data_IF_528885981593
#
_entry.id   IF_528885981593
#
_cell.length_a   1.000
_cell.length_b   1.000
_cell.length_c   1.000
_cell.angle_alpha   90.00
_cell.angle_beta   90.00
_cell.angle_gamma   90.00
#
_symmetry.space_group_name_H-M   'P 1'
#
loop_
_entity.id
_entity.type
_entity.pdbx_description
1 polymer ?
#
# COMPACT_ATOMS: atom_id res chain seq x y z
N UNK A 1 60.45 33.78 10.55
CA UNK A 1 59.36 33.00 11.16
C UNK A 1 59.08 32.89 10.03
N UNK A 2 59.54 31.34 9.63
CA UNK A 2 58.47 30.52 9.13
C UNK A 2 57.86 29.90 9.28
N UNK A 3 56.12 30.01 8.95
CA UNK A 3 55.04 29.49 9.38
C UNK A 3 55.44 27.99 8.70
N UNK A 4 55.82 26.80 9.88
CA UNK A 4 55.55 25.33 9.16
C UNK A 4 54.57 24.88 8.92
N UNK A 5 53.58 24.71 7.78
CA UNK A 5 52.00 23.91 8.35
C UNK A 5 51.97 22.60 8.38
N UNK A 6 52.56 22.53 10.17
CA UNK A 6 52.34 21.05 10.58
C UNK A 6 50.79 20.26 10.55
N UNK A 7 50.06 20.86 10.46
CA UNK A 7 48.59 20.78 10.55
C UNK A 7 48.26 19.59 8.76
N UNK A 8 49.28 20.48 7.62
CA UNK A 8 49.11 20.34 6.44
C UNK A 8 49.84 18.93 6.18
N UNK A 9 51.01 18.64 7.01
CA UNK A 9 52.08 17.65 6.77
C UNK A 9 51.61 16.37 7.59
N UNK A 10 51.09 16.88 8.34
CA UNK A 10 50.00 15.19 8.87
C UNK A 10 49.14 15.18 7.50
N UNK A 11 48.31 16.06 7.46
CA UNK A 11 46.80 15.56 6.06
C UNK A 11 47.62 15.11 4.78
N UNK A 12 49.06 15.76 4.53
CA UNK A 12 49.95 14.92 3.34
C UNK A 12 49.99 13.55 4.01
N UNK A 13 50.63 13.06 5.12
CA UNK A 13 50.91 12.03 5.30
C UNK A 13 49.84 10.90 5.14
N UNK A 14 48.59 11.44 5.58
CA UNK A 14 47.44 10.84 5.43
C UNK A 14 46.30 10.83 4.85
N UNK A 15 47.04 11.37 3.28
CA UNK A 15 46.44 11.29 2.16
C UNK A 15 44.98 12.41 1.98
N UNK A 16 44.98 12.91 3.08
CA UNK A 16 43.63 13.94 3.23
C UNK A 16 43.95 15.35 2.42
N UNK A 17 44.69 15.61 1.87
CA UNK A 17 45.00 16.74 0.72
C UNK A 17 44.39 17.10 -0.36
N UNK A 18 44.05 17.50 -0.77
CA UNK A 18 43.82 17.72 -2.59
C UNK A 18 44.76 17.56 -3.58
N UNK A 19 44.63 17.47 -4.58
CA UNK A 19 45.70 17.71 -5.88
C UNK A 19 46.88 19.14 -5.85
N UNK A 20 45.71 20.17 -5.43
CA UNK A 20 46.22 21.09 -5.38
C UNK A 20 47.24 21.72 -4.54
N UNK A 21 46.85 21.57 -2.86
CA UNK A 21 47.39 21.14 -2.29
C UNK A 21 48.55 20.32 -2.21
N UNK A 22 48.43 19.59 -2.10
CA UNK A 22 49.69 18.22 -2.15
C UNK A 22 50.99 18.96 -2.54
N UNK A 23 50.27 18.99 -4.23
CA UNK A 23 51.90 19.88 -5.22
C UNK A 23 52.03 20.53 -4.26
N UNK A 24 51.76 21.90 -3.56
CA UNK A 24 51.95 23.09 -2.91
C UNK A 24 52.95 22.02 -1.61
N UNK A 25 52.44 21.55 -1.25
CA UNK A 25 53.20 20.49 -0.30
C UNK A 25 54.44 20.19 -0.88
N UNK A 26 54.03 19.57 -1.45
CA UNK A 26 55.65 18.27 -2.36
C UNK A 26 56.79 19.93 -2.46
N UNK A 27 56.12 20.77 -3.31
CA UNK A 27 57.10 22.14 -3.67
C UNK A 27 57.89 22.79 -2.12
N UNK A 28 57.19 22.63 -1.25
CA UNK A 28 57.25 23.13 0.28
C UNK A 28 58.43 22.14 0.82
N UNK A 29 58.38 20.56 0.40
CA UNK A 29 58.92 20.06 1.34
C UNK A 29 60.44 19.85 0.76
N UNK A 30 60.20 20.01 -0.74
CA UNK A 30 61.45 19.74 -1.33
C UNK A 30 62.29 20.94 -1.38
N UNK A 31 62.06 22.65 -0.78
CA UNK A 31 62.81 23.57 -0.57
C UNK A 31 63.03 23.90 1.29
N UNK A 32 62.10 23.12 1.84
CA UNK A 32 62.41 23.17 3.40
C UNK A 32 62.99 22.48 3.98
N UNK A 33 64.08 22.20 4.50
CA UNK A 33 65.15 21.17 5.24
C UNK A 33 64.18 20.62 6.59
N UNK A 34 63.51 21.84 7.19
CA UNK A 34 63.20 21.16 8.57
C UNK A 34 61.74 20.64 8.36
N UNK A 35 61.16 20.87 7.23
CA UNK A 35 59.56 20.10 6.93
C UNK A 35 60.27 18.47 6.32
N UNK A 36 61.44 18.54 5.47
CA UNK A 36 61.75 17.05 5.35
C UNK A 36 62.05 16.37 6.61
N UNK A 37 62.82 16.95 7.45
CA UNK A 37 63.42 16.26 8.73
C UNK A 37 62.03 16.15 9.90
N UNK A 38 61.20 16.98 10.09
CA UNK A 38 59.90 17.02 10.22
C UNK A 38 58.96 14.85 9.75
N UNK A 39 59.16 15.48 8.34
CA UNK A 39 58.01 14.49 7.47
C UNK A 39 58.91 12.91 7.59
N UNK A 40 60.66 13.11 7.90
CA UNK A 40 60.95 11.92 8.34
C UNK A 40 60.47 11.16 9.52
N UNK A 41 60.85 12.37 10.64
CA UNK A 41 60.63 11.64 12.00
C UNK A 41 58.97 11.44 11.94
N UNK A 42 58.14 11.91 11.50
CA UNK A 42 56.51 11.02 11.31
C UNK A 42 56.71 9.92 10.28
N UNK A 43 57.50 9.69 9.46
CA UNK A 43 57.61 8.22 8.77
C UNK A 43 58.18 7.19 9.12
N UNK A 44 59.10 7.78 10.37
CA UNK A 44 59.20 6.86 11.07
C UNK A 44 58.65 6.44 13.11
N UNK A 45 57.98 6.99 13.20
CA UNK A 45 56.66 7.14 14.02
C UNK A 45 55.66 5.86 13.43
N UNK A 46 55.06 6.17 12.53
CA UNK A 46 54.30 5.86 11.82
C UNK A 46 54.33 4.10 11.65
N UNK A 47 55.86 4.15 10.94
CA UNK A 47 56.77 2.64 11.08
C UNK A 47 56.54 1.60 12.05
N UNK A 48 56.91 2.46 13.43
CA UNK A 48 56.96 1.98 14.41
C UNK A 48 55.70 1.33 15.58
N UNK A 49 54.92 2.35 15.37
CA UNK A 49 53.37 2.09 14.86
C UNK A 49 52.72 1.21 14.68
N UNK A 50 52.79 0.86 13.46
CA UNK A 50 52.57 -0.09 12.63
C UNK A 50 53.34 -1.46 13.09
N UNK A 51 54.91 -1.42 13.56
CA UNK A 51 55.38 -2.53 14.42
C UNK A 51 54.70 -3.36 15.52
N UNK A 52 54.51 -2.03 16.40
CA UNK A 52 53.95 -2.55 17.48
C UNK A 52 52.21 -2.80 17.69
N UNK A 53 51.50 -2.94 16.12
CA UNK A 53 49.79 -2.92 16.45
C UNK A 53 50.13 -4.64 15.68
N UNK A 54 51.40 -4.67 14.73
CA UNK A 54 51.28 -6.31 14.18
C UNK A 54 51.48 -7.09 15.66
N UNK A 55 52.22 -6.82 16.93
CA UNK A 55 52.20 -7.54 17.74
C UNK A 55 50.93 -8.15 18.13
N UNK A 56 49.93 -7.30 18.40
CA UNK A 56 48.56 -8.18 18.70
C UNK A 56 47.88 -8.57 17.36
N UNK A 57 48.08 -9.82 17.83
CA UNK A 57 46.94 -10.77 17.86
C UNK A 57 45.66 -10.48 17.42
N UNK A 58 44.94 -10.33 15.88
CA UNK A 58 43.63 -10.39 15.88
C UNK A 58 42.83 -11.83 16.62
N UNK A 59 41.80 -11.71 17.21
CA UNK A 59 41.10 -12.55 17.87
C UNK A 59 40.49 -13.22 16.58
N UNK A 60 40.73 -15.07 16.61
CA UNK A 60 40.53 -15.80 15.68
C UNK A 60 38.88 -15.28 14.88
N UNK A 61 37.82 -14.84 15.54
CA UNK A 61 36.59 -14.41 15.38
C UNK A 61 36.50 -13.47 15.32
N UNK A 62 36.99 -12.65 14.98
CA UNK A 62 36.74 -11.00 14.89
C UNK A 62 36.12 -11.01 13.43
N UNK A 63 36.46 -11.45 12.50
CA UNK A 63 35.80 -11.69 10.67
C UNK A 63 34.52 -12.10 10.49
N UNK A 64 34.32 -13.20 11.69
CA UNK A 64 32.91 -13.64 11.57
C UNK A 64 31.95 -12.48 12.41
N UNK A 65 32.40 -12.35 13.60
CA UNK A 65 31.33 -11.09 14.35
C UNK A 65 31.65 -10.25 13.19
N UNK A 66 31.92 -9.16 12.44
CA UNK A 66 31.55 -8.30 11.93
C UNK A 66 30.80 -8.74 10.67
N UNK A 67 31.00 -9.75 9.81
CA UNK A 67 30.50 -10.04 9.03
C UNK A 67 28.57 -10.44 9.53
N UNK A 68 28.57 -11.24 10.74
CA UNK A 68 27.69 -11.09 11.76
C UNK A 68 26.60 -9.58 12.11
N UNK A 69 27.50 -8.70 12.49
CA UNK A 69 27.07 -7.54 12.65
C UNK A 69 26.33 -6.75 11.44
N UNK A 70 27.37 -6.95 10.24
CA UNK A 70 26.87 -6.04 8.79
C UNK A 70 25.20 -7.11 8.53
N UNK A 71 25.44 -8.03 8.65
CA UNK A 71 24.46 -9.04 8.38
C UNK A 71 23.56 -9.15 9.48
N UNK A 72 23.24 -8.59 10.83
CA UNK A 72 22.04 -7.85 11.13
C UNK A 72 21.68 -6.36 10.92
N UNK A 73 22.46 -5.65 10.64
CA UNK A 73 21.88 -4.07 10.09
C UNK A 73 21.33 -4.44 8.91
N UNK A 74 21.65 -5.25 8.12
CA UNK A 74 20.95 -5.12 6.19
C UNK A 74 19.78 -6.20 6.82
N UNK A 75 19.67 -6.76 8.03
CA UNK A 75 18.04 -7.51 8.15
C UNK A 75 16.88 -6.65 8.18
N UNK A 76 15.98 -6.49 7.03
CA UNK A 76 14.83 -5.10 7.28
C UNK A 76 14.04 -5.79 8.10
N UNK A 77 13.31 -5.11 8.85
CA UNK A 77 13.29 -4.64 10.28
C UNK A 77 11.65 -5.69 10.04
N UNK A 78 12.32 -7.14 10.78
CA UNK A 78 10.69 -8.21 11.20
C UNK A 78 9.13 -7.71 10.43
N UNK A 79 9.42 -8.26 9.65
CA UNK A 79 7.86 -8.75 8.81
C UNK A 79 6.83 -9.70 9.25
N UNK A 80 7.51 -10.06 10.59
CA UNK A 80 6.52 -10.86 11.77
C UNK A 80 5.35 -10.36 12.39
N UNK A 81 5.04 -9.17 12.10
CA UNK A 81 3.99 -8.59 13.65
C UNK A 81 2.95 -7.90 12.86
N UNK A 82 3.39 -7.46 11.72
CA UNK A 82 2.85 -6.36 10.81
C UNK A 82 1.42 -7.20 9.88
N UNK A 83 1.61 -7.96 9.93
CA UNK A 83 0.54 -8.97 8.71
C UNK A 83 -0.57 -9.30 9.67
N UNK A 84 -0.63 -9.44 10.61
CA UNK A 84 -1.62 -9.29 11.70
C UNK A 84 -2.52 -8.32 11.81
N UNK A 85 -1.80 -6.98 12.13
CA UNK A 85 -2.16 -5.88 12.14
C UNK A 85 -2.84 -5.11 10.55
N UNK A 86 -2.18 -5.93 9.63
CA UNK A 86 -2.90 -6.18 8.24
C UNK A 86 -4.52 -6.59 8.12
N UNK A 87 -4.48 -7.79 8.47
CA UNK A 87 -5.78 -8.65 8.20
C UNK A 87 -6.82 -8.20 8.81
N UNK A 88 -6.37 -7.46 10.03
CA UNK A 88 -7.01 -7.02 11.08
C UNK A 88 -7.94 -5.31 10.92
N UNK A 89 -7.32 -4.92 9.93
CA UNK A 89 -7.31 -3.42 9.42
C UNK A 89 -8.45 -3.67 8.27
N UNK A 90 -7.78 -4.96 7.46
CA UNK A 90 -9.14 -5.06 6.09
C UNK A 90 -10.08 -5.49 6.37
N UNK A 91 -10.06 -6.45 7.55
CA UNK A 91 -11.60 -7.07 8.25
C UNK A 91 -12.72 -6.10 8.88
N UNK A 92 -11.97 -4.78 9.15
CA UNK A 92 -12.59 -3.81 9.45
C UNK A 92 -13.23 -2.82 9.20
N UNK A 93 -12.73 -2.73 7.38
CA UNK A 93 -13.08 -1.75 6.59
C UNK A 93 -14.06 -2.58 5.91
N UNK A 94 -13.77 -3.80 5.61
CA UNK A 94 -14.72 -4.97 4.85
C UNK A 94 -15.92 -5.15 5.45
N UNK A 95 -15.69 -4.96 6.93
CA UNK A 95 -17.04 -5.06 8.08
C UNK A 95 -17.78 -3.69 7.99
N UNK A 96 -17.17 -2.41 8.11
CA UNK A 96 -17.47 -1.43 7.69
C UNK A 96 -18.49 -0.99 6.53
N UNK A 97 -17.75 -1.28 5.36
CA UNK A 97 -18.62 -0.96 4.32
C UNK A 97 -19.54 -1.55 3.91
N UNK A 98 -19.61 -3.04 4.37
CA UNK A 98 -21.06 -4.40 4.68
C UNK A 98 -22.53 -3.66 5.03
N UNK A 99 -21.81 -3.19 6.62
CA UNK A 99 -22.50 -2.64 7.47
C UNK A 99 -23.39 -0.94 6.68
N UNK A 100 -22.83 0.08 6.11
CA UNK A 100 -22.86 0.99 5.84
C UNK A 100 -23.92 0.70 4.26
N UNK A 101 -23.42 -0.58 3.64
CA UNK A 101 -24.11 -0.87 2.03
C UNK A 101 -25.38 -1.84 2.58
N UNK A 102 -25.25 -2.12 3.51
CA UNK A 102 -26.16 -3.09 3.69
C UNK A 102 -27.50 -2.00 4.30
N UNK A 103 -27.07 -1.53 5.32
CA UNK A 103 -28.18 -0.51 5.53
C UNK A 103 -29.04 0.33 4.79
N UNK A 104 -28.47 1.02 3.96
CA UNK A 104 -28.85 1.85 2.59
C UNK A 104 -29.64 0.93 1.76
N UNK A 105 -29.50 -0.27 1.46
CA UNK A 105 -30.19 -1.40 0.92
C UNK A 105 -31.42 -1.44 1.16
N UNK A 106 -31.48 -1.92 2.92
CA UNK A 106 -32.54 -2.39 3.46
C UNK A 106 -33.57 -1.00 3.27
N UNK A 107 -33.19 0.00 4.20
CA UNK A 107 -34.19 1.88 3.48
C UNK A 107 -34.57 1.50 1.85
N UNK A 108 -33.65 1.00 1.40
CA UNK A 108 -34.09 1.38 -0.12
C UNK A 108 -35.40 0.23 -0.46
N UNK A 109 -34.99 -0.91 -0.28
CA UNK A 109 -36.31 -1.99 -0.30
C UNK A 109 -37.15 -1.53 0.06
N UNK A 110 -37.17 -1.31 1.38
CA UNK A 110 -38.48 -0.99 2.57
C UNK A 110 -39.13 0.17 1.74
N UNK A 111 -38.54 0.96 1.28
CA UNK A 111 -38.91 2.41 0.66
C UNK A 111 -40.03 2.00 -0.69
N UNK A 112 -39.16 1.35 -1.50
CA UNK A 112 -39.72 1.10 -2.80
C UNK A 112 -41.29 -0.15 -2.31
N UNK A 113 -41.06 -1.07 -1.43
CA UNK A 113 -42.18 -1.80 -1.36
C UNK A 113 -43.16 -1.08 -0.59
N UNK A 114 -43.17 -0.22 0.28
CA UNK A 114 -44.17 0.95 0.12
C UNK A 114 -44.50 1.76 -0.44
N UNK A 115 -44.16 1.81 -1.71
CA UNK A 115 -44.55 2.92 -2.88
C UNK A 115 -45.01 1.84 -3.45
N UNK A 116 -44.79 0.59 -3.88
CA UNK A 116 -45.61 -0.68 -4.01
C UNK A 116 -46.76 -0.58 -3.90
N UNK A 117 -46.56 -1.01 -2.46
CA UNK A 117 -47.70 -1.23 -1.71
C UNK A 117 -49.42 0.06 -2.45
N UNK A 118 -48.54 1.44 -1.90
CA UNK A 118 -49.14 2.23 -1.88
C UNK A 118 -49.69 2.58 -3.73
N UNK A 119 -49.18 2.29 -4.61
CA UNK A 119 -49.49 2.20 -5.82
C UNK A 119 -50.59 1.45 -6.13
N UNK A 120 -50.38 -0.01 -5.77
CA UNK A 120 -51.56 -0.58 -6.00
C UNK A 120 -52.86 0.04 -5.28
N UNK A 121 -52.99 0.11 -3.90
CA UNK A 121 -53.86 0.62 -3.75
C UNK A 121 -54.66 2.01 -4.13
N UNK A 122 -53.90 3.04 -4.58
CA UNK A 122 -54.15 4.14 -5.39
C UNK A 122 -55.25 3.39 -6.79
N UNK A 123 -54.28 2.36 -7.38
CA UNK A 123 -54.75 1.72 -8.69
C UNK A 123 -56.20 0.86 -8.39
N UNK A 124 -56.02 0.30 -7.44
CA UNK A 124 -57.37 -0.49 -6.75
C UNK A 124 -58.41 0.57 -6.26
N UNK A 125 -58.17 1.53 -5.58
CA UNK A 125 -59.53 2.46 -5.25
C UNK A 125 -59.63 3.50 -6.60
N UNK A 126 -59.05 3.80 -7.52
CA UNK A 126 -58.84 4.10 -9.06
C UNK A 126 -60.20 3.27 -9.49
N UNK A 127 -59.99 1.72 -10.08
CA UNK A 127 -60.55 0.85 -10.63
C UNK A 127 -62.10 1.20 -9.95
N UNK A 128 -62.80 1.23 -8.31
CA UNK A 128 -63.52 1.25 -7.91
C UNK A 128 -64.17 2.53 -8.22
N UNK A 129 -63.76 3.43 -8.23
CA UNK A 129 -63.91 5.19 -8.50
C UNK A 129 -64.88 5.10 -9.62
N UNK A 130 -64.04 4.87 -10.75
CA UNK A 130 -65.22 5.00 -11.75
C UNK A 130 -65.74 3.89 -12.38
N UNK A 131 -67.11 3.91 -12.09
CA UNK A 131 -68.31 3.54 -12.61
C UNK A 131 -68.38 2.63 -13.79
N UNK A 132 -68.07 3.41 -14.26
CA UNK A 132 -67.86 3.23 -16.10
C UNK A 132 -66.76 2.08 -16.82
N UNK A 133 -65.87 2.09 -15.54
CA UNK A 133 -64.78 1.31 -16.13
C UNK A 133 -64.90 0.01 -15.66
N UNK A 134 -65.55 -0.32 -14.48
CA UNK A 134 -66.20 -1.36 -13.97
C UNK A 134 -67.06 -1.96 -14.70
N UNK A 135 -68.12 -1.16 -14.65
CA UNK A 135 -69.38 -2.04 -15.52
C UNK A 135 -68.53 -2.11 -17.10
N UNK A 136 -67.83 -1.58 -17.88
CA UNK A 136 -67.40 -1.90 -19.08
C UNK A 136 -66.28 -3.51 -18.58
N UNK A 137 -65.85 -3.43 -17.80
CA UNK A 137 -64.71 -4.82 -17.37
C UNK A 137 -65.63 -6.28 -17.33
N UNK A 138 -67.07 -5.61 -16.66
CA UNK A 138 -67.96 -7.24 -16.06
C UNK A 138 -68.46 -7.45 -17.31
N UNK A 139 -69.00 -6.00 -18.26
CA UNK A 139 -69.55 -6.62 -19.63
C UNK A 139 -68.40 -7.44 -20.52
N UNK A 140 -67.48 -6.71 -20.82
CA UNK A 140 -66.77 -7.42 -21.57
C UNK A 140 -66.39 -9.16 -21.09
N UNK A 141 -65.95 -8.92 -19.33
CA UNK A 141 -66.14 -10.28 -19.20
C UNK A 141 -67.28 -11.48 -19.17
N UNK A 142 -68.25 -10.85 -19.51
CA UNK A 142 -69.49 -11.70 -19.54
C UNK A 142 -69.61 -12.22 -20.97
N UNK A 143 -69.96 -11.01 -22.38
CA UNK A 143 -69.33 -11.55 -23.41
C UNK A 143 -68.23 -12.75 -23.43
N UNK A 144 -66.75 -12.68 -23.02
CA UNK A 144 -65.86 -13.35 -23.29
C UNK A 144 -66.76 -14.62 -22.99
N UNK A 145 -67.13 -14.68 -21.30
CA UNK A 145 -67.96 -15.98 -21.05
C UNK A 145 -68.65 -16.73 -22.01
N UNK A 146 -70.02 -15.73 -22.44
CA UNK A 146 -71.16 -16.44 -23.44
C UNK A 146 -70.68 -16.77 -24.75
N UNK A 147 -69.50 -16.30 -24.97
CA UNK A 147 -68.82 -16.97 -26.68
C UNK A 147 -67.95 -18.09 -26.05
N UNK A 148 -67.29 -18.01 -25.09
CA UNK A 148 -66.64 -19.15 -24.77
C UNK A 148 -67.36 -20.18 -24.90
N UNK A 149 -68.80 -20.37 -23.52
CA UNK A 149 -69.53 -21.69 -23.66
C UNK A 149 -70.22 -21.97 -25.01
N UNK A 150 -70.48 -20.84 -25.78
CA UNK A 150 -70.89 -21.17 -26.63
C UNK A 150 -70.23 -21.73 -28.35
N UNK A 151 -69.16 -21.34 -28.28
CA UNK A 151 -67.61 -22.41 -28.98
C UNK A 151 -67.71 -23.53 -28.34
N UNK A 152 -67.74 -23.77 -27.08
CA UNK A 152 -67.70 -25.10 -26.74
C UNK A 152 -68.72 -26.06 -27.02
N UNK A 153 -70.07 -25.68 -26.72
CA UNK A 153 -71.73 -26.09 -27.31
C UNK A 153 -71.49 -26.51 -28.31
N UNK A 154 -70.85 -25.39 -29.67
CA UNK A 154 -71.12 -25.85 -30.75
C UNK A 154 -69.98 -26.83 -31.32
N UNK A 155 -68.78 -26.90 -30.79
CA UNK A 155 -67.91 -27.99 -30.65
C UNK A 155 -68.27 -29.49 -30.59
N UNK A 156 -68.70 -29.54 -29.03
CA UNK A 156 -69.47 -30.22 -28.74
C UNK A 156 -70.05 -31.52 -29.94
N UNK A 157 -71.24 -30.33 -30.43
CA UNK A 157 -72.30 -30.84 -31.10
C UNK A 157 -71.80 -31.27 -32.70
N UNK A 158 -70.88 -30.29 -33.07
CA UNK A 158 -70.41 -30.93 -34.49
C UNK A 158 -69.77 -32.42 -34.10
N UNK A 159 -68.74 -32.76 -33.32
CA UNK A 159 -68.08 -34.19 -32.83
C UNK A 159 -69.01 -35.12 -33.11
N UNK A 160 -70.29 -34.93 -32.09
CA UNK A 160 -71.51 -35.65 -31.84
C UNK A 160 -72.36 -36.22 -32.72
N UNK A 161 -72.03 -35.45 -34.25
CA UNK A 161 -72.60 -36.40 -35.71
C UNK A 161 -71.81 -37.17 -36.53
#
# INVERSE_FOLDING_TARGET
MTKHPEDQLSAYLDDELNNDERRRMEDHIEKCESCQALLEDLLVLQRDLVQTFNLIQEPADLEVRVLQSIAKEESPATVGKGWLFGFLMVSLTLGIFWFVTGSVLVKLVHGFSKLMIAMVYVASHFILSVPVLTALTVVLSLIILVTSIYSLRRLLQTTAS
#
